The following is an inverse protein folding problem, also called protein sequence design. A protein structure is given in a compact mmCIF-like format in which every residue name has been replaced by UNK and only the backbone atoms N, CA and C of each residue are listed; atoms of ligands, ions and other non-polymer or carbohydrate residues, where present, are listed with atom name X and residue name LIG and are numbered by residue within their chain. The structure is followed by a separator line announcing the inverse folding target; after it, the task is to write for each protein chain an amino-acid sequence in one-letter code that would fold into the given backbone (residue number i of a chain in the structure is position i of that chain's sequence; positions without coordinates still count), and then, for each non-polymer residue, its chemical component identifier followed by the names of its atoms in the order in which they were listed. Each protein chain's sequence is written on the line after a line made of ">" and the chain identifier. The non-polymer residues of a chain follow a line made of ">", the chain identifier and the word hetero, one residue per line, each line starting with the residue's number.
data_IF_373940896676
#
_entry.id   IF_373940896676
#
_cell.length_a   1.000
_cell.length_b   1.000
_cell.length_c   1.000
_cell.angle_alpha   90.00
_cell.angle_beta   90.00
_cell.angle_gamma   90.00
#
_symmetry.space_group_name_H-M   'P 1'
#
loop_
_entity.id
_entity.type
_entity.pdbx_description
1 polymer ?
#
# COMPACT_ATOMS: atom_id res chain seq x y z
N UNK A 1 -39.22 -1.58 -74.81
CA UNK A 1 -37.79 -1.26 -74.04
C UNK A 1 -37.68 -0.56 -72.83
N UNK A 2 -39.26 -0.37 -72.23
CA UNK A 2 -39.09 0.47 -70.72
C UNK A 2 -39.37 -0.71 -69.57
N UNK A 3 -39.56 -1.97 -69.80
CA UNK A 3 -39.54 -2.58 -68.77
C UNK A 3 -38.37 -3.28 -68.42
N UNK A 4 -37.48 -3.72 -68.94
CA UNK A 4 -36.16 -4.03 -68.95
C UNK A 4 -35.38 -2.48 -68.23
N UNK A 5 -35.69 -1.37 -68.30
CA UNK A 5 -34.67 -0.43 -67.50
C UNK A 5 -35.24 -0.30 -66.08
N UNK A 6 -36.51 -0.75 -65.97
CA UNK A 6 -37.11 -0.45 -64.26
C UNK A 6 -37.10 -1.54 -63.47
N UNK A 7 -36.71 -2.82 -64.38
CA UNK A 7 -36.31 -4.21 -63.40
C UNK A 7 -35.02 -3.67 -63.01
N UNK A 8 -33.78 -3.34 -63.73
CA UNK A 8 -32.62 -3.24 -63.93
C UNK A 8 -32.23 -2.13 -62.61
N UNK A 9 -33.19 -0.63 -62.62
CA UNK A 9 -32.81 0.00 -61.53
C UNK A 9 -34.06 -0.81 -60.19
N UNK A 10 -34.62 -1.36 -59.91
CA UNK A 10 -34.71 -1.41 -58.70
C UNK A 10 -34.45 -3.08 -58.38
N UNK A 11 -33.90 -3.73 -59.24
CA UNK A 11 -32.40 -5.01 -58.76
C UNK A 11 -31.10 -3.73 -57.90
N UNK A 12 -30.60 -2.57 -59.19
CA UNK A 12 -29.79 -1.78 -58.43
C UNK A 12 -30.03 -1.37 -57.42
N UNK A 13 -31.25 -0.54 -56.67
CA UNK A 13 -31.32 -0.04 -55.96
C UNK A 13 -31.48 -0.99 -54.62
N UNK A 14 -31.89 -2.18 -54.76
CA UNK A 14 -32.16 -3.57 -53.92
C UNK A 14 -30.65 -3.97 -53.74
N UNK A 15 -29.60 -4.08 -54.39
CA UNK A 15 -28.36 -4.41 -54.32
C UNK A 15 -27.60 -3.18 -53.56
N UNK A 16 -27.92 -1.85 -53.58
CA UNK A 16 -27.31 -0.88 -52.91
C UNK A 16 -27.95 -0.65 -51.44
N UNK A 17 -29.03 -0.92 -51.37
CA UNK A 17 -29.91 -1.37 -49.87
C UNK A 17 -29.02 -2.38 -49.14
N UNK A 18 -28.86 -3.76 -49.85
CA UNK A 18 -28.24 -4.61 -49.29
C UNK A 18 -26.72 -4.34 -48.60
N UNK A 19 -25.65 -4.09 -49.98
CA UNK A 19 -24.36 -3.46 -49.44
C UNK A 19 -24.60 -2.13 -48.17
N UNK A 20 -25.13 -1.15 -48.23
CA UNK A 20 -25.76 -0.37 -47.18
C UNK A 20 -25.82 -1.30 -46.25
N UNK A 21 -26.45 -2.07 -45.97
CA UNK A 21 -26.94 -2.73 -44.96
C UNK A 21 -25.85 -3.39 -44.37
N UNK A 22 -25.32 -3.77 -45.63
CA UNK A 22 -23.81 -5.40 -44.74
C UNK A 22 -22.58 -4.00 -44.54
N UNK A 23 -22.84 -2.76 -44.93
CA UNK A 23 -21.72 -1.95 -44.45
C UNK A 23 -22.13 -1.03 -43.31
N UNK A 24 -23.34 -1.02 -43.06
CA UNK A 24 -23.65 -0.71 -41.87
C UNK A 24 -23.30 -1.56 -40.18
N UNK A 25 -23.84 -3.11 -40.89
CA UNK A 25 -23.17 -4.05 -39.74
C UNK A 25 -22.07 -4.29 -39.79
N UNK A 26 -20.93 -3.84 -40.38
CA UNK A 26 -19.41 -3.92 -40.77
C UNK A 26 -19.25 -2.76 -39.72
N UNK A 27 -19.80 -1.32 -39.94
CA UNK A 27 -19.32 -0.54 -39.27
C UNK A 27 -20.35 -0.81 -37.53
N UNK A 28 -20.80 -1.78 -37.37
CA UNK A 28 -21.37 -1.49 -35.92
C UNK A 28 -19.85 -1.88 -35.10
N UNK A 29 -19.75 -0.59 -34.29
CA UNK A 29 -18.40 -0.38 -33.19
C UNK A 29 -18.92 -1.70 -32.14
N UNK A 30 -17.99 -3.12 -32.49
CA UNK A 30 -17.81 -3.86 -31.16
C UNK A 30 -17.60 -3.36 -29.88
N UNK A 31 -18.75 -2.72 -29.07
CA UNK A 31 -18.93 -2.19 -28.29
C UNK A 31 -18.33 -4.04 -27.20
N UNK A 32 -16.95 -3.79 -27.17
CA UNK A 32 -16.44 -4.69 -26.39
C UNK A 32 -16.86 -4.47 -24.99
N UNK A 33 -18.10 -4.73 -24.34
CA UNK A 33 -18.16 -4.80 -23.33
C UNK A 33 -17.10 -4.66 -22.28
N UNK A 34 -16.72 -3.43 -22.28
CA UNK A 34 -15.61 -3.38 -21.07
C UNK A 34 -15.87 -4.41 -20.28
N UNK A 35 -15.34 -5.86 -19.74
CA UNK A 35 -15.44 -6.40 -18.65
C UNK A 35 -14.96 -5.73 -17.40
N UNK A 36 -15.61 -5.02 -16.88
CA UNK A 36 -15.52 -3.99 -15.40
C UNK A 36 -14.95 -5.27 -15.08
N UNK A 37 -13.26 -5.76 -15.08
CA UNK A 37 -12.81 -6.42 -13.92
C UNK A 37 -12.82 -5.59 -12.64
N UNK A 38 -13.53 -6.62 -11.41
CA UNK A 38 -14.23 -5.62 -10.05
C UNK A 38 -12.65 -5.70 -9.54
N UNK A 39 -12.17 -4.76 -9.75
CA UNK A 39 -10.96 -4.65 -9.25
C UNK A 39 -10.72 -5.58 -7.69
N UNK A 40 -9.51 -5.52 -7.43
CA UNK A 40 -8.58 -6.23 -6.08
C UNK A 40 -9.40 -5.66 -5.18
N UNK A 41 -10.15 -5.99 -3.93
CA UNK A 41 -10.35 -5.21 -2.73
C UNK A 41 -9.44 -5.57 -1.81
N UNK A 42 -8.68 -4.32 -1.98
CA UNK A 42 -7.35 -4.19 -0.92
C UNK A 42 -7.95 -3.44 0.07
N UNK A 43 -8.23 -4.03 1.66
CA UNK A 43 -8.13 -3.09 2.87
C UNK A 43 -6.54 -2.80 3.33
N UNK A 44 -6.63 -2.03 4.10
CA UNK A 44 -5.76 -1.82 4.61
C UNK A 44 -6.14 -1.53 6.09
N UNK A 45 -5.37 -2.07 7.25
CA UNK A 45 -5.41 -1.73 8.69
C UNK A 45 -4.37 -1.05 9.51
N UNK A 46 -4.12 -0.04 9.68
CA UNK A 46 -3.50 0.99 10.20
C UNK A 46 -3.44 0.72 11.50
N UNK A 47 -2.25 0.44 12.49
CA UNK A 47 -1.77 0.56 13.72
C UNK A 47 -0.71 1.33 14.17
N UNK A 48 -0.63 1.57 15.28
CA UNK A 48 0.50 2.75 15.77
C UNK A 48 0.95 1.50 17.11
N UNK A 49 0.74 2.09 18.43
CA UNK A 49 1.36 1.48 19.48
C UNK A 49 0.81 -0.27 20.34
N UNK A 50 1.73 -1.04 20.55
CA UNK A 50 1.00 -1.81 21.13
C UNK A 50 1.56 -1.99 22.63
N UNK A 51 0.69 -1.68 23.38
CA UNK A 51 1.41 -1.58 25.20
C UNK A 51 0.72 -2.57 26.19
N UNK A 52 1.45 -3.24 27.30
CA UNK A 52 0.41 -4.29 27.83
C UNK A 52 -0.41 -3.48 29.06
N UNK A 53 -0.14 -2.58 28.91
CA UNK A 53 -1.46 -1.59 30.04
C UNK A 53 -2.47 -1.23 29.37
N UNK A 54 -3.55 -1.70 29.75
CA UNK A 54 -5.46 -1.76 29.16
C UNK A 54 -5.32 -0.09 29.52
N UNK A 55 -5.20 0.51 30.61
CA UNK A 55 -5.45 1.56 31.11
C UNK A 55 -4.50 2.97 29.14
N UNK A 56 -3.73 2.60 29.01
CA UNK A 56 -3.26 2.99 27.83
C UNK A 56 -3.91 2.98 26.48
N UNK A 57 -5.15 1.78 26.48
CA UNK A 57 -5.60 1.45 25.37
C UNK A 57 -6.55 2.81 24.71
N UNK A 58 -6.57 2.62 23.43
CA UNK A 58 -7.16 4.04 22.72
C UNK A 58 -7.12 3.95 21.63
N UNK A 59 -7.35 5.14 20.64
CA UNK A 59 -7.40 5.16 18.96
C UNK A 59 -6.43 4.72 18.53
N UNK A 60 -5.05 5.56 19.18
CA UNK A 60 -3.71 4.62 18.40
C UNK A 60 -2.80 3.86 19.57
N UNK A 61 -3.25 3.06 20.07
CA UNK A 61 -3.22 1.86 21.42
C UNK A 61 -3.80 0.93 21.33
N UNK A 62 -2.98 0.10 21.30
CA UNK A 62 -3.78 -1.23 21.48
C UNK A 62 -3.41 -1.98 22.24
N UNK A 63 -3.97 -3.46 22.61
CA UNK A 63 -2.66 -4.81 23.46
C UNK A 63 -2.74 -5.65 22.72
N UNK A 64 -1.32 -6.18 23.06
CA UNK A 64 -1.30 -7.68 22.03
C UNK A 64 -2.29 -8.46 22.02
N UNK A 65 -2.88 -8.35 22.89
CA UNK A 65 -4.24 -9.49 23.01
C UNK A 65 -5.20 -9.22 21.98
N UNK A 66 -5.68 -7.71 21.95
CA UNK A 66 -6.24 -7.23 21.00
C UNK A 66 -6.08 -7.46 19.49
N UNK A 67 -4.53 -7.26 19.23
CA UNK A 67 -3.87 -7.93 18.26
C UNK A 67 -4.02 -9.04 17.59
N UNK A 68 -3.88 -10.11 18.31
CA UNK A 68 -3.82 -11.50 18.44
C UNK A 68 -5.64 -11.91 18.15
N UNK A 69 -6.53 -11.20 18.79
CA UNK A 69 -7.74 -11.38 18.37
C UNK A 69 -7.84 -10.96 16.59
N UNK A 70 -7.00 -9.73 16.29
CA UNK A 70 -7.39 -9.16 15.32
C UNK A 70 -6.86 -10.13 14.01
N UNK A 71 -5.77 -10.81 14.31
CA UNK A 71 -5.00 -11.33 13.61
C UNK A 71 -5.79 -12.85 13.42
N UNK A 72 -6.25 -13.30 13.98
CA UNK A 72 -6.75 -14.71 14.28
C UNK A 72 -8.30 -14.55 13.45
N UNK A 73 -8.80 -12.98 13.32
CA UNK A 73 -9.76 -13.00 12.72
C UNK A 73 -9.85 -12.95 11.40
N UNK A 74 -8.82 -12.43 11.18
CA UNK A 74 -8.36 -11.99 10.02
C UNK A 74 -7.80 -13.61 9.13
N UNK A 75 -7.32 -14.44 9.66
CA UNK A 75 -7.37 -15.62 9.31
C UNK A 75 -8.51 -16.93 9.34
N UNK A 76 -9.00 -16.48 10.31
CA UNK A 76 -10.60 -17.33 10.28
C UNK A 76 -11.17 -16.76 9.26
N UNK A 77 -11.13 -15.55 8.71
CA UNK A 77 -11.82 -15.19 7.71
C UNK A 77 -11.39 -15.17 6.35
N UNK A 78 -10.38 -15.93 5.94
CA UNK A 78 -9.44 -16.01 4.72
C UNK A 78 -8.61 -15.28 4.17
N UNK A 79 -8.78 -14.10 4.76
CA UNK A 79 -7.44 -13.15 4.69
C UNK A 79 -6.15 -13.53 4.59
N UNK A 80 -5.37 -13.14 3.81
CA UNK A 80 -4.07 -13.57 3.48
C UNK A 80 -3.27 -12.20 3.61
N UNK A 81 -2.06 -11.47 4.29
CA UNK A 81 -1.61 -10.45 4.50
C UNK A 81 -0.66 -10.24 4.07
N UNK A 82 -0.33 -9.36 3.02
CA UNK A 82 0.72 -8.61 1.87
C UNK A 82 1.40 -7.96 2.83
N UNK A 83 2.37 -7.44 1.60
CA UNK A 83 3.52 -6.30 1.55
C UNK A 83 3.26 -5.23 0.91
N UNK A 84 3.29 -3.96 0.68
CA UNK A 84 2.88 -2.70 -0.04
C UNK A 84 3.81 -3.13 -1.43
N UNK A 85 5.12 -3.95 -1.05
CA UNK A 85 5.77 -4.19 -2.39
C UNK A 85 4.70 -5.07 -3.28
N UNK A 86 4.34 -6.18 -2.75
CA UNK A 86 3.56 -6.64 -3.13
C UNK A 86 2.46 -6.62 -4.55
N UNK A 87 2.00 -5.36 -3.65
CA UNK A 87 0.85 -4.80 -4.67
C UNK A 87 1.63 -3.87 -5.74
N UNK A 88 2.85 -3.49 -5.16
CA UNK A 88 3.27 -2.50 -6.57
C UNK A 88 3.81 -3.06 -7.16
N UNK A 89 4.28 -4.66 -7.14
CA UNK A 89 4.66 -5.62 -7.91
C UNK A 89 3.18 -5.86 -8.86
N UNK A 90 2.04 -6.10 -8.19
CA UNK A 90 1.05 -6.51 -8.59
C UNK A 90 0.66 -5.49 -9.86
N UNK A 91 0.63 -4.65 -9.53
CA UNK A 91 0.05 -3.36 -10.22
C UNK A 91 1.58 -3.03 -11.47
N UNK A 92 2.49 -2.66 -11.63
CA UNK A 92 3.04 -2.14 -11.73
C UNK A 92 3.84 -3.26 -13.31
N UNK A 93 3.94 -4.86 -12.94
CA UNK A 93 4.56 -5.99 -13.42
C UNK A 93 3.20 -7.00 -13.96
N UNK A 94 2.61 -7.11 -13.68
CA UNK A 94 1.03 -8.28 -13.23
C UNK A 94 1.54 -9.29 -12.94
N UNK A 95 2.05 -9.09 -11.30
CA UNK A 95 2.31 -10.21 -10.24
C UNK A 95 0.77 -11.00 -9.96
N UNK A 96 0.86 -11.79 -9.03
CA UNK A 96 -0.93 -12.23 -8.66
C UNK A 96 -0.48 -11.22 -7.14
N UNK A 97 -1.93 -11.32 -6.98
CA UNK A 97 -2.31 -11.28 -5.31
C UNK A 97 -3.17 -12.46 -4.91
N UNK A 98 -3.55 -12.60 -3.62
CA UNK A 98 -4.55 -13.66 -2.96
C UNK A 98 -5.40 -13.38 -3.20
N UNK A 99 -6.77 -14.21 -2.95
CA UNK A 99 -8.39 -13.89 -3.37
C UNK A 99 -8.76 -12.97 -2.26
N UNK A 100 -8.19 -13.13 -0.92
CA UNK A 100 -8.65 -11.34 -0.29
C UNK A 100 -7.17 -11.05 0.74
N UNK A 101 -5.93 -10.51 -0.53
CA UNK A 101 -5.42 -9.68 0.26
C UNK A 101 -6.07 -8.46 0.94
N UNK A 102 -5.19 -8.41 2.43
CA UNK A 102 -5.12 -7.17 3.11
C UNK A 102 -3.13 -6.79 3.65
N UNK A 103 -2.88 -5.50 4.17
CA UNK A 103 -2.33 -4.68 4.82
C UNK A 103 -2.38 -4.60 5.84
N UNK A 104 -1.49 -4.78 7.04
CA UNK A 104 -1.37 -4.53 7.87
C UNK A 104 -0.12 -3.42 8.14
N UNK A 105 -0.42 -2.22 8.40
CA UNK A 105 0.47 -1.40 8.63
C UNK A 105 0.79 -0.48 10.07
N UNK A 106 1.74 -0.27 10.41
CA UNK A 106 2.52 -0.37 11.59
C UNK A 106 3.07 0.90 11.73
N UNK A 107 2.84 2.46 12.06
CA UNK A 107 3.29 3.41 11.89
C UNK A 107 4.22 3.96 13.23
N UNK A 108 5.54 4.62 12.88
CA UNK A 108 6.06 5.27 13.86
C UNK A 108 7.49 4.67 14.37
N UNK A 109 7.49 3.07 13.89
CA UNK A 109 8.54 2.38 14.42
C UNK A 109 8.95 1.94 15.84
N UNK A 110 7.75 2.23 16.93
CA UNK A 110 7.55 2.34 18.00
C UNK A 110 8.63 0.43 18.65
N UNK A 111 9.59 0.93 19.91
CA UNK A 111 10.10 -0.54 20.02
C UNK A 111 9.32 -1.84 20.49
N UNK A 112 7.91 -1.55 20.75
CA UNK A 112 6.87 -2.78 20.50
C UNK A 112 6.79 -3.54 19.80
N UNK A 113 6.88 -2.91 18.47
CA UNK A 113 6.70 -4.26 17.31
C UNK A 113 7.87 -5.33 17.30
N UNK A 114 9.10 -4.97 18.24
CA UNK A 114 10.25 -5.84 18.43
C UNK A 114 9.81 -6.99 19.33
N UNK A 115 9.06 -6.77 20.43
CA UNK A 115 8.46 -7.25 21.71
C UNK A 115 7.47 -7.96 21.27
N UNK A 116 6.19 -7.64 20.58
CA UNK A 116 4.75 -8.17 20.43
C UNK A 116 4.58 -8.32 19.10
N UNK A 117 4.70 -7.41 18.19
CA UNK A 117 4.35 -7.37 16.86
C UNK A 117 4.89 -8.87 16.15
N UNK A 118 6.08 -8.40 16.35
CA UNK A 118 6.91 -9.88 15.65
C UNK A 118 6.70 -11.53 15.85
N UNK A 119 6.53 -11.53 17.39
CA UNK A 119 6.53 -12.89 17.53
C UNK A 119 4.78 -13.11 17.39
N UNK A 120 3.62 -12.50 17.12
CA UNK A 120 2.72 -12.62 16.17
C UNK A 120 2.24 -13.09 15.50
N UNK A 121 3.52 -12.16 14.49
CA UNK A 121 3.25 -12.58 13.13
C UNK A 121 4.07 -13.93 12.59
N UNK A 122 5.07 -13.87 13.35
CA UNK A 122 5.93 -15.74 13.42
C UNK A 122 4.44 -16.60 13.72
N UNK A 123 3.99 -16.15 14.73
CA UNK A 123 3.21 -17.34 15.39
C UNK A 123 1.94 -17.74 14.42
N UNK A 124 1.28 -16.71 13.41
CA UNK A 124 0.43 -17.08 12.48
C UNK A 124 0.65 -16.99 11.27
N UNK A 125 2.09 -16.32 10.97
CA UNK A 125 2.37 -16.68 9.43
C UNK A 125 2.29 -15.53 8.57
N UNK A 126 2.05 -14.31 9.59
CA UNK A 126 1.71 -13.46 8.59
C UNK A 126 2.40 -11.94 8.30
N UNK A 127 2.24 -11.37 7.89
CA UNK A 127 3.12 -10.36 7.14
C UNK A 127 2.63 -9.00 7.92
N UNK A 128 3.45 -7.98 7.92
CA UNK A 128 3.08 -6.33 8.25
C UNK A 128 4.31 -5.57 7.09
N UNK A 129 3.78 -4.23 7.44
CA UNK A 129 4.45 -3.33 7.12
C UNK A 129 4.53 -2.50 7.95
N UNK A 130 6.23 -2.13 8.00
CA UNK A 130 6.34 -1.18 9.53
C UNK A 130 7.03 0.20 8.80
N UNK A 131 6.02 1.34 9.16
CA UNK A 131 6.98 2.72 8.92
C UNK A 131 7.55 3.38 9.80
N UNK A 132 9.05 3.61 9.54
CA UNK A 132 9.99 4.13 10.84
C UNK A 132 10.19 5.61 10.45
N UNK A 133 10.29 6.39 11.15
CA UNK A 133 10.89 7.74 11.39
C UNK A 133 12.02 7.73 12.13
N UNK A 134 12.63 8.02 11.06
CA UNK A 134 14.35 8.14 11.02
C UNK A 134 15.35 8.85 12.15
N UNK A 135 14.61 9.99 12.59
CA UNK A 135 14.99 10.50 13.69
C UNK A 135 14.65 10.20 14.64
N UNK A 136 13.74 9.65 15.21
CA UNK A 136 13.38 8.17 16.25
C UNK A 136 14.57 7.11 16.59
N UNK A 137 14.82 6.56 14.85
CA UNK A 137 15.36 5.44 15.51
C UNK A 137 16.91 5.90 15.26
N UNK A 138 17.67 6.59 15.30
CA UNK A 138 18.61 7.29 15.56
C UNK A 138 18.78 7.70 16.79
N UNK A 139 17.97 8.04 17.46
CA UNK A 139 17.69 8.27 18.94
C UNK A 139 17.60 7.30 19.99
N UNK A 140 16.98 6.04 19.24
CA UNK A 140 16.80 5.16 19.69
C UNK A 140 18.35 4.36 19.79
N UNK A 141 19.31 4.31 19.09
CA UNK A 141 20.93 4.48 19.41
C UNK A 141 21.66 4.32 20.52
N UNK A 142 20.98 5.42 21.00
CA UNK A 142 21.45 6.15 21.96
C UNK A 142 21.01 5.25 23.70
N UNK A 143 19.92 4.66 23.86
CA UNK A 143 18.85 4.01 24.50
C UNK A 143 19.90 2.64 24.69
N UNK A 144 19.94 2.55 26.20
CA UNK A 144 21.00 1.80 26.83
C UNK A 144 19.81 -0.26 27.27
N UNK A 145 18.58 0.85 27.17
CA UNK A 145 17.92 -0.49 28.09
C UNK A 145 16.09 -0.13 27.66
N UNK A 146 15.55 -0.33 26.15
CA UNK A 146 14.40 0.37 25.44
C UNK A 146 13.23 -0.06 26.48
N UNK A 147 12.81 0.62 26.54
CA UNK A 147 11.02 0.16 27.10
C UNK A 147 9.83 0.22 26.24
N UNK A 148 9.14 -1.62 25.98
CA UNK A 148 8.32 -1.22 25.00
C UNK A 148 6.62 0.00 25.19
N UNK A 149 7.10 0.43 26.18
CA UNK A 149 5.95 1.52 26.28
C UNK A 149 6.17 2.70 25.56
N UNK A 150 7.37 2.92 25.44
CA UNK A 150 7.62 4.56 25.13
C UNK A 150 8.99 4.52 24.04
N UNK A 151 9.93 3.35 23.91
CA UNK A 151 10.99 3.23 23.16
C UNK A 151 10.78 2.97 21.60
N UNK A 152 11.48 3.61 20.84
CA UNK A 152 11.36 3.15 19.14
C UNK A 152 12.72 2.32 19.11
N UNK A 153 12.63 1.55 17.51
CA UNK A 153 13.67 0.89 17.20
C UNK A 153 14.80 1.52 16.60
N UNK A 154 15.76 0.89 17.36
CA UNK A 154 16.42 1.10 16.74
C UNK A 154 17.03 0.36 15.43
N UNK A 155 18.19 0.62 14.67
CA UNK A 155 18.59 0.35 13.86
C UNK A 155 19.11 -1.44 13.72
N UNK A 156 19.53 -1.90 14.69
CA UNK A 156 19.72 -3.03 14.94
C UNK A 156 18.22 -4.02 14.83
N UNK A 157 17.13 -3.23 15.51
CA UNK A 157 15.73 -3.67 15.84
C UNK A 157 15.00 -3.90 14.54
N UNK A 158 15.48 -2.65 13.27
CA UNK A 158 14.65 -2.46 12.31
C UNK A 158 15.43 -3.94 11.29
N UNK A 159 16.66 -4.05 11.62
CA UNK A 159 17.49 -5.34 10.60
C UNK A 159 16.61 -6.53 11.24
N UNK A 160 16.43 -6.94 12.34
CA UNK A 160 15.74 -8.01 12.99
C UNK A 160 14.69 -7.62 12.29
N UNK A 161 13.80 -7.39 12.39
CA UNK A 161 12.51 -7.32 12.20
C UNK A 161 12.20 -7.33 10.54
N UNK A 162 13.37 -6.59 9.89
CA UNK A 162 13.33 -7.15 7.83
C UNK A 162 13.53 -9.18 7.72
N UNK A 163 14.87 -8.77 8.67
CA UNK A 163 15.02 -10.42 8.77
C UNK A 163 14.71 -11.08 8.26
N UNK A 164 13.23 -11.22 9.36
CA UNK A 164 12.14 -12.33 10.00
C UNK A 164 11.18 -12.71 8.60
N UNK A 165 11.65 -11.99 7.89
CA UNK A 165 10.98 -12.09 6.49
C UNK A 165 9.12 -12.23 6.42
N UNK A 166 8.93 -11.18 8.06
CA UNK A 166 6.94 -10.88 8.56
C UNK A 166 6.65 -9.62 8.43
N UNK A 167 8.26 -8.91 8.17
CA UNK A 167 7.86 -7.34 8.05
C UNK A 167 8.47 -6.85 6.87
N UNK A 168 8.00 -5.85 6.60
CA UNK A 168 8.49 -5.03 5.50
C UNK A 168 8.73 -3.65 5.92
N UNK A 169 9.79 -3.10 5.81
CA UNK A 169 9.97 -1.61 6.66
C UNK A 169 9.77 -0.49 5.41
N UNK A 170 8.77 0.32 5.69
CA UNK A 170 8.98 1.80 4.70
C UNK A 170 9.24 3.29 5.65
N UNK A 171 9.31 4.47 4.52
CA UNK A 171 9.59 5.11 4.96
C UNK A 171 8.86 6.30 5.61
N UNK A 172 8.61 6.52 6.75
CA UNK A 172 7.51 7.42 7.57
C UNK A 172 8.11 8.94 7.33
N UNK A 173 9.58 9.42 6.91
CA UNK A 173 10.22 10.50 6.97
C UNK A 173 11.09 9.91 7.83
N UNK A 174 11.90 11.15 7.24
CA UNK A 174 13.70 10.67 8.54
C UNK A 174 12.58 11.89 9.79
N UNK A 175 12.59 13.09 9.84
CA UNK A 175 12.23 14.27 10.15
C UNK A 175 11.03 15.11 10.40
N UNK A 176 10.33 14.52 9.56
CA UNK A 176 9.01 14.69 8.92
C UNK A 176 7.32 14.88 10.18
N UNK A 177 7.42 14.32 10.92
CA UNK A 177 6.85 13.57 11.77
C UNK A 177 6.48 14.86 13.06
N UNK A 178 7.51 15.86 13.13
CA UNK A 178 7.63 16.71 14.19
C UNK A 178 6.39 17.29 14.26
N UNK A 179 5.99 17.83 15.82
CA UNK A 179 4.91 18.61 16.47
C UNK A 179 5.30 20.66 15.94
N UNK A 180 6.63 20.44 15.94
CA UNK A 180 7.59 22.04 15.68
C UNK A 180 7.03 22.67 14.59
N UNK A 181 7.19 23.65 14.02
CA UNK A 181 7.68 23.98 12.88
C UNK A 181 6.61 23.60 11.67
N UNK A 182 6.91 22.25 11.43
CA UNK A 182 6.41 21.26 9.82
C UNK A 182 5.59 20.13 10.44
N UNK A 183 4.24 20.07 10.56
CA UNK A 183 3.63 19.39 11.00
C UNK A 183 3.24 18.44 9.76
N UNK A 184 3.73 17.35 10.02
CA UNK A 184 3.72 16.05 8.68
C UNK A 184 4.05 16.33 7.96
N UNK A 185 4.13 15.66 6.52
CA UNK A 185 4.42 15.72 5.30
C UNK A 185 4.02 16.57 4.37
N UNK A 186 2.84 17.09 4.91
CA UNK A 186 2.12 18.47 3.78
C UNK A 186 2.86 19.67 3.73
N UNK A 187 2.65 20.46 2.51
CA UNK A 187 2.91 21.77 2.02
C UNK A 187 2.82 22.34 3.39
N UNK A 188 3.40 23.93 3.50
CA UNK A 188 3.10 24.39 4.42
C UNK A 188 1.89 25.42 3.84
N UNK A 189 1.43 26.15 4.30
CA UNK A 189 0.67 27.65 3.84
C UNK A 189 1.58 28.69 3.55
N UNK A 190 1.31 29.20 2.23
CA UNK A 190 2.11 29.93 1.91
C UNK A 190 3.95 29.68 1.08
N UNK A 191 3.89 27.97 1.38
CA UNK A 191 5.29 27.69 0.72
C UNK A 191 5.16 27.30 -0.48
N UNK A 192 6.64 27.64 -1.20
CA UNK A 192 6.35 27.48 -2.83
C UNK A 192 6.51 25.83 -3.03
N UNK A 193 6.12 25.14 -4.04
CA UNK A 193 6.07 23.77 -4.43
C UNK A 193 7.49 23.82 -4.57
N UNK A 194 7.74 24.60 -5.09
CA UNK A 194 9.82 24.28 -5.16
C UNK A 194 10.45 23.99 -3.63
N UNK A 195 10.37 24.49 -3.07
CA UNK A 195 10.97 24.88 -1.46
C UNK A 195 10.06 23.64 -0.71
N UNK A 196 9.07 23.22 -0.67
CA UNK A 196 8.53 21.88 -0.40
C UNK A 196 9.39 20.79 -0.83
N UNK A 197 8.95 20.62 -2.48
CA UNK A 197 9.50 19.79 -2.99
C UNK A 197 10.79 19.18 -2.52
N UNK A 198 11.72 20.61 -2.71
CA UNK A 198 13.09 19.78 -1.77
C UNK A 198 12.94 19.62 -0.58
N UNK A 199 12.39 19.91 0.19
CA UNK A 199 12.33 19.53 2.06
C UNK A 199 12.31 17.96 1.57
N UNK A 200 10.94 18.19 1.55
CA UNK A 200 10.22 16.71 1.41
C UNK A 200 11.14 15.41 0.44
N UNK A 201 12.06 15.67 -0.44
CA UNK A 201 12.67 14.57 -1.21
C UNK A 201 13.94 14.68 0.04
N UNK A 202 14.91 15.60 0.26
CA UNK A 202 15.89 15.84 1.54
C UNK A 202 15.51 14.80 2.35
N UNK A 203 14.38 14.81 2.95
CA UNK A 203 14.32 13.92 4.49
C UNK A 203 13.74 12.82 3.87
N UNK A 204 12.81 12.45 3.20
CA UNK A 204 12.77 11.03 2.37
C UNK A 204 14.27 10.36 2.11
N UNK A 205 14.78 10.90 1.01
CA UNK A 205 15.97 10.50 0.53
C UNK A 205 17.25 10.77 1.92
N UNK A 206 16.99 11.18 2.91
CA UNK A 206 17.92 10.93 4.07
C UNK A 206 17.77 9.41 5.09
N UNK A 207 16.06 9.35 4.89
CA UNK A 207 15.46 7.81 5.75
C UNK A 207 15.88 6.88 5.02
N UNK A 208 16.07 6.86 3.52
CA UNK A 208 16.13 5.62 2.45
C UNK A 208 17.51 5.60 2.24
N UNK A 209 18.77 6.44 2.50
CA UNK A 209 20.04 6.11 2.49
C UNK A 209 20.22 5.59 3.78
N UNK A 210 20.17 5.90 4.99
CA UNK A 210 20.09 5.24 6.17
C UNK A 210 19.36 3.72 6.08
N UNK A 211 18.50 3.54 5.69
CA UNK A 211 18.21 2.27 5.62
C UNK A 211 19.16 1.34 4.96
N UNK A 212 19.62 1.95 3.71
CA UNK A 212 20.39 1.18 2.81
C UNK A 212 21.56 0.92 3.43
N UNK A 213 22.46 1.75 4.48
CA UNK A 213 23.43 1.98 5.17
C UNK A 213 23.04 0.75 5.74
N UNK A 214 22.41 0.93 6.94
CA UNK A 214 22.04 0.09 8.28
C UNK A 214 21.72 -1.54 8.16
N UNK A 215 20.92 -1.15 7.20
CA UNK A 215 19.75 -2.76 6.94
C UNK A 215 20.01 -3.25 5.37
N UNK A 216 21.09 -2.69 4.59
CA UNK A 216 21.37 -3.23 2.91
C UNK A 216 20.10 -3.43 2.23
N UNK A 217 19.04 -2.46 2.12
CA UNK A 217 17.92 -2.68 1.25
C UNK A 217 18.36 -2.19 -0.21
N UNK A 218 18.16 -3.33 -1.36
CA UNK A 218 18.10 -2.56 -2.56
C UNK A 218 16.78 -2.51 -3.13
#
# INVERSE_FOLDING_TARGET
>A
MYISLRIRKRVMLCVIAILSMLAAVAVMPTFAKEEKTDGIKLPIIMYHSIVKNEDRSGEYVITPIELEKDLLYLKQNGYTTVFVNDVIRYVKRGGELPEKPIILSFDDGTYNYREYLLPLLEKYDMKATVSIVGAYTDAACEEAEPDPAYSYLDWQDVSVLRDSGHVEICNHSYDMHNLEGRRGVGQLEGESYEDYRKIFLNDTTKLQTLCDEHCGFQ
#
